data_IF_776360700742
#
_entry.id   IF_776360700742
#
_cell.length_a   1.000
_cell.length_b   1.000
_cell.length_c   1.000
_cell.angle_alpha   90.00
_cell.angle_beta   90.00
_cell.angle_gamma   90.00
#
_symmetry.space_group_name_H-M   'P 1'
#
loop_
_entity.id
_entity.type
_entity.pdbx_description
1 polymer ?
#
# COMPACT_ATOMS: atom_id res chain seq x y z
N UNK A 1 31.75 9.44 23.66
CA UNK A 1 30.43 10.21 22.46
C UNK A 1 30.46 9.77 21.62
N UNK A 2 28.99 9.23 21.09
CA UNK A 2 28.55 8.89 19.67
C UNK A 2 27.78 10.03 19.75
N UNK A 3 28.10 11.06 18.61
CA UNK A 3 27.08 11.69 17.63
C UNK A 3 26.26 11.12 17.22
N UNK A 4 24.79 11.25 17.55
CA UNK A 4 23.90 11.11 16.66
C UNK A 4 23.64 12.33 15.81
N UNK A 5 24.06 12.52 14.56
CA UNK A 5 23.96 13.35 13.82
C UNK A 5 22.42 12.73 12.76
N UNK A 6 21.39 13.51 13.38
CA UNK A 6 20.11 13.38 13.18
C UNK A 6 19.98 14.12 11.43
N UNK A 7 19.90 13.09 10.25
CA UNK A 7 19.55 13.49 9.05
C UNK A 7 17.64 13.93 9.04
N UNK A 8 17.81 15.55 9.51
CA UNK A 8 16.46 15.57 8.92
C UNK A 8 16.29 16.10 7.60
N UNK A 9 15.02 15.33 7.25
CA UNK A 9 14.23 15.25 5.97
C UNK A 9 13.30 16.13 6.26
N UNK A 10 12.71 17.22 6.11
CA UNK A 10 11.63 18.49 6.17
C UNK A 10 10.73 18.00 5.52
N UNK A 11 9.67 17.06 5.75
CA UNK A 11 8.80 16.11 4.88
C UNK A 11 7.80 17.22 4.52
N UNK A 12 7.17 18.24 5.16
CA UNK A 12 6.42 19.08 4.14
C UNK A 12 6.28 20.66 4.73
N UNK A 13 6.25 21.55 4.10
CA UNK A 13 5.99 23.22 4.81
C UNK A 13 3.98 23.46 4.51
N UNK A 14 3.35 22.76 4.30
CA UNK A 14 1.80 22.70 4.18
C UNK A 14 1.50 22.13 4.76
N UNK A 15 0.16 22.38 5.15
CA UNK A 15 -0.90 21.34 6.63
C UNK A 15 -1.88 20.08 6.11
N UNK A 16 -0.82 19.29 4.95
CA UNK A 16 -1.37 17.85 5.12
C UNK A 16 0.08 17.70 4.72
N UNK A 17 0.30 16.45 5.08
CA UNK A 17 1.39 15.71 5.05
C UNK A 17 1.00 14.73 5.65
N UNK A 18 1.59 13.32 4.67
CA UNK A 18 0.42 11.76 4.85
C UNK A 18 1.69 10.91 4.95
N UNK A 19 2.11 10.00 5.75
CA UNK A 19 3.08 9.14 5.41
C UNK A 19 2.56 7.78 5.69
N UNK A 20 3.51 6.79 5.04
CA UNK A 20 3.26 5.16 5.27
C UNK A 20 4.65 4.65 5.27
N UNK A 21 4.75 3.74 6.00
CA UNK A 21 5.58 3.28 6.19
C UNK A 21 5.94 1.55 6.26
N UNK A 22 7.04 0.93 5.42
CA UNK A 22 7.09 -0.75 5.25
C UNK A 22 8.23 -0.77 5.64
N UNK A 23 8.28 -2.28 6.15
CA UNK A 23 9.64 -2.94 7.40
C UNK A 23 9.74 -4.24 6.76
N UNK A 24 10.86 -4.55 5.89
CA UNK A 24 11.32 -5.95 5.73
C UNK A 24 12.84 -5.81 6.17
N UNK A 25 13.23 -7.11 6.41
CA UNK A 25 14.41 -7.24 7.52
C UNK A 25 15.95 -7.19 5.82
N UNK A 26 16.71 -6.45 6.32
CA UNK A 26 17.18 -5.23 7.46
C UNK A 26 16.88 -3.84 6.76
N UNK A 27 15.67 -3.56 6.39
CA UNK A 27 15.62 -2.14 5.72
C UNK A 27 13.92 -1.30 5.93
N UNK A 28 14.00 -0.24 5.82
CA UNK A 28 12.25 0.50 6.09
C UNK A 28 12.18 1.08 4.79
N UNK A 29 11.48 1.49 4.08
CA UNK A 29 10.72 2.29 3.25
C UNK A 29 9.86 3.23 3.67
N UNK A 30 10.27 4.40 4.04
CA UNK A 30 9.66 5.38 3.76
C UNK A 30 8.89 6.36 2.66
N UNK A 31 7.62 6.36 2.69
CA UNK A 31 6.94 6.95 2.04
C UNK A 31 6.10 8.11 2.01
N UNK A 32 6.29 9.32 1.93
CA UNK A 32 5.63 10.71 2.14
C UNK A 32 5.09 11.62 0.79
N UNK A 33 4.11 11.89 1.06
CA UNK A 33 2.93 12.69 -0.01
C UNK A 33 3.64 14.19 0.35
N UNK A 34 3.87 14.55 -0.68
CA UNK A 34 4.18 16.69 -1.26
C UNK A 34 3.64 17.11 -2.28
N UNK A 35 2.11 17.14 -1.89
CA UNK A 35 1.13 17.71 -3.34
C UNK A 35 0.67 16.85 -4.19
N UNK A 36 0.96 16.38 -5.46
CA UNK A 36 0.10 15.30 -6.17
C UNK A 36 1.47 14.48 -6.25
N UNK A 37 2.58 14.21 -5.40
CA UNK A 37 3.81 13.55 -5.41
C UNK A 37 3.84 12.57 -4.55
N UNK A 38 4.34 11.31 -4.50
CA UNK A 38 4.92 10.33 -3.48
C UNK A 38 6.24 10.67 -3.51
N UNK A 39 7.10 10.84 -2.40
CA UNK A 39 8.48 10.55 -2.02
C UNK A 39 8.45 9.46 -1.37
N UNK A 40 9.73 8.33 -1.85
CA UNK A 40 10.12 7.11 -1.51
C UNK A 40 11.28 6.76 -0.88
N UNK A 41 12.13 6.83 0.29
CA UNK A 41 13.21 6.66 0.96
C UNK A 41 13.07 5.17 1.44
N UNK A 42 14.69 4.94 1.31
CA UNK A 42 15.17 3.40 2.29
C UNK A 42 15.99 3.80 3.20
N UNK A 43 15.77 3.18 3.99
CA UNK A 43 16.70 3.10 5.19
C UNK A 43 17.11 1.77 5.49
N UNK A 44 18.15 0.96 5.71
CA UNK A 44 19.07 -0.06 6.17
C UNK A 44 18.82 0.26 8.04
N UNK A 45 18.88 -0.63 8.46
CA UNK A 45 18.82 -1.22 10.17
C UNK A 45 20.19 -1.44 10.58
N UNK A 46 21.23 -0.28 9.92
CA UNK A 46 22.51 -0.46 10.41
C UNK A 46 22.93 0.61 11.67
N UNK A 47 22.34 0.50 12.14
CA UNK A 47 22.55 1.71 13.05
C UNK A 47 22.49 2.85 12.34
N UNK A 48 22.93 3.11 11.02
CA UNK A 48 23.72 4.67 10.92
C UNK A 48 22.09 5.65 11.07
N UNK A 49 22.03 6.85 10.56
CA UNK A 49 20.91 8.18 10.53
C UNK A 49 20.52 8.60 9.37
N UNK A 50 21.14 7.59 8.56
CA UNK A 50 20.58 8.20 6.74
C UNK A 50 19.56 7.54 6.10
N UNK A 51 18.93 8.15 5.57
CA UNK A 51 17.74 7.93 4.64
C UNK A 51 18.27 8.39 3.23
N UNK A 52 17.98 7.21 2.46
CA UNK A 52 18.52 7.15 1.07
C UNK A 52 17.45 7.23 0.38
N UNK A 53 17.24 9.08 -0.92
CA UNK A 53 16.04 9.23 -1.42
C UNK A 53 16.06 7.75 -2.71
N UNK A 54 15.16 6.81 -2.88
CA UNK A 54 14.67 5.85 -4.17
C UNK A 54 14.13 6.86 -5.60
N UNK A 55 15.74 7.33 -5.98
CA UNK A 55 15.60 8.47 -7.15
C UNK A 55 14.99 7.55 -8.54
N UNK A 56 14.79 6.07 -8.56
CA UNK A 56 14.40 5.70 -9.65
C UNK A 56 13.08 5.36 -9.72
N UNK A 57 12.30 5.38 -8.72
CA UNK A 57 10.90 5.22 -8.14
C UNK A 57 9.97 6.63 -8.57
N UNK A 58 9.20 6.85 -9.15
CA UNK A 58 8.24 7.84 -9.89
C UNK A 58 6.70 7.87 -9.50
N UNK A 59 6.43 8.33 -8.17
CA UNK A 59 4.99 8.20 -7.57
C UNK A 59 4.04 9.38 -7.58
N UNK A 60 3.93 9.63 -9.16
CA UNK A 60 3.13 10.68 -9.76
C UNK A 60 1.20 10.53 -10.38
N UNK A 61 0.69 11.00 -9.85
CA UNK A 61 -0.55 10.48 -10.79
C UNK A 61 -1.37 12.10 -11.09
N UNK A 62 -2.48 12.01 -12.09
CA UNK A 62 -2.96 13.44 -12.51
C UNK A 62 -4.01 12.84 -11.07
N UNK A 63 -4.85 12.06 -10.73
CA UNK A 63 -5.47 11.53 -9.49
C UNK A 63 -5.19 11.88 -8.15
N UNK A 64 -3.76 12.06 -8.24
CA UNK A 64 -3.10 12.34 -7.28
C UNK A 64 -3.02 13.44 -6.11
N UNK A 65 -4.13 13.70 -5.01
CA UNK A 65 -4.08 15.39 -4.59
C UNK A 65 -3.76 15.40 -3.34
N UNK A 66 -3.41 16.91 -3.14
CA UNK A 66 -3.10 17.32 -1.89
C UNK A 66 -3.83 17.06 -0.35
N UNK A 67 -5.10 15.78 -0.88
CA UNK A 67 -6.04 15.85 -0.03
C UNK A 67 -5.77 14.08 0.35
N UNK A 68 -5.10 13.36 -0.56
CA UNK A 68 -5.05 11.90 -0.76
C UNK A 68 -4.10 11.79 0.74
N UNK A 69 -4.34 10.81 1.71
CA UNK A 69 -4.64 9.98 2.36
C UNK A 69 -3.48 9.02 2.07
N UNK A 70 -2.53 8.32 2.46
CA UNK A 70 -1.81 6.98 2.26
C UNK A 70 -1.19 6.01 3.21
N UNK A 71 -1.40 4.55 2.01
CA UNK A 71 -0.69 3.61 3.39
C UNK A 71 -0.18 2.50 2.44
N UNK A 72 0.81 1.95 2.60
CA UNK A 72 1.83 0.97 2.20
C UNK A 72 1.79 -0.45 2.65
N UNK A 73 2.20 -1.36 2.26
CA UNK A 73 2.07 -2.89 1.97
C UNK A 73 4.03 -2.91 1.05
N UNK A 74 4.43 -3.96 1.90
CA UNK A 74 5.49 -4.54 1.70
C UNK A 74 5.28 -6.44 1.63
N UNK A 75 5.28 -7.26 0.69
CA UNK A 75 6.18 -8.40 0.90
C UNK A 75 7.15 -8.69 1.29
N UNK A 76 7.62 -10.04 1.87
CA UNK A 76 9.02 -10.16 1.87
C UNK A 76 9.87 -10.45 0.64
N UNK A 77 9.89 -9.30 0.67
CA UNK A 77 11.30 -9.78 -0.53
C UNK A 77 12.27 -9.09 -0.21
N UNK A 78 13.60 -9.75 -0.65
CA UNK A 78 15.17 -9.82 -0.15
C UNK A 78 15.76 -8.70 -0.33
N UNK A 79 16.30 -8.17 1.35
CA UNK A 79 16.98 -7.31 1.41
C UNK A 79 17.20 -5.99 0.23
N UNK A 80 17.22 -5.99 -0.69
CA UNK A 80 17.52 -5.01 -1.61
C UNK A 80 16.50 -4.99 -2.53
N UNK A 81 15.06 -5.53 -2.31
CA UNK A 81 13.69 -5.14 -3.30
C UNK A 81 13.21 -3.73 -3.37
N UNK A 82 13.01 -2.98 -4.27
CA UNK A 82 12.18 -2.21 -4.16
C UNK A 82 10.54 -2.33 -4.03
N UNK A 83 10.31 -3.45 -3.80
CA UNK A 83 9.05 -3.98 -4.34
C UNK A 83 7.72 -3.35 -3.16
N UNK A 84 7.14 -2.74 -3.46
CA UNK A 84 6.04 -2.15 -2.27
C UNK A 84 4.36 -1.94 -3.30
N UNK A 85 4.01 -1.91 -2.30
CA UNK A 85 2.03 -1.10 -2.89
C UNK A 85 2.15 0.09 -1.96
N UNK A 86 1.69 1.53 -2.76
CA UNK A 86 1.77 2.65 -2.24
C UNK A 86 -0.25 2.75 -2.75
N UNK A 87 -1.28 2.89 -1.10
CA UNK A 87 -2.39 2.78 -1.58
C UNK A 87 -2.92 4.57 -1.39
N UNK A 88 -3.83 4.92 -1.90
CA UNK A 88 -4.16 6.34 -1.87
C UNK A 88 -5.51 6.46 -2.40
N UNK A 89 -6.67 7.50 -2.22
CA UNK A 89 -7.50 7.80 -2.32
C UNK A 89 -7.01 8.95 -3.67
N UNK A 90 -7.56 8.99 -5.09
CA UNK A 90 -7.98 9.49 -5.81
C UNK A 90 -9.00 10.54 -6.01
N UNK A 91 -8.69 11.75 -7.00
CA UNK A 91 -9.34 13.10 -6.85
C UNK A 91 -10.63 12.86 -8.03
N UNK A 92 -11.11 11.71 -8.22
CA UNK A 92 -12.09 10.73 -8.91
C UNK A 92 -12.35 9.28 -7.69
N UNK A 93 -11.99 10.25 -6.31
CA UNK A 93 -12.79 9.30 -5.60
C UNK A 93 -12.88 8.07 -5.14
N UNK A 94 -11.72 7.39 -6.39
CA UNK A 94 -11.16 5.65 -6.33
C UNK A 94 -9.83 5.86 -5.12
N UNK A 95 -10.24 4.84 -4.74
CA UNK A 95 -9.09 3.86 -4.30
C UNK A 95 -8.26 3.39 -4.99
N UNK A 96 -6.83 3.66 -5.06
CA UNK A 96 -5.89 3.62 -5.89
C UNK A 96 -4.78 3.05 -5.64
N UNK A 97 -3.84 2.58 -6.40
CA UNK A 97 -3.12 2.01 -6.22
C UNK A 97 -1.37 2.24 -7.06
N UNK A 98 -0.05 2.32 -6.41
CA UNK A 98 0.86 2.27 -6.79
C UNK A 98 1.87 1.11 -6.84
N UNK A 99 1.78 0.18 -7.70
CA UNK A 99 2.51 -0.77 -8.06
C UNK A 99 3.22 -1.09 -7.66
N UNK A 100 5.14 -0.98 -7.10
CA UNK A 100 6.66 -0.64 -7.07
C UNK A 100 6.83 -2.26 -7.51
N UNK A 101 7.72 -2.21 -8.28
CA UNK A 101 8.66 -3.76 -8.67
C UNK A 101 9.78 -3.76 -8.55
N UNK A 102 10.53 -4.68 -8.51
CA UNK A 102 11.73 -4.78 -7.97
C UNK A 102 12.57 -4.01 -8.49
N UNK A 103 12.17 -3.67 -10.14
CA UNK A 103 13.03 -3.03 -10.84
C UNK A 103 13.51 -1.26 -10.57
N UNK A 104 12.24 -0.97 -10.10
CA UNK A 104 11.61 0.14 -9.13
C UNK A 104 10.61 0.67 -10.52
N UNK A 105 9.79 -0.17 -11.77
CA UNK A 105 9.17 0.50 -12.24
C UNK A 105 7.77 0.41 -11.54
N UNK A 106 7.37 1.47 -11.91
CA UNK A 106 5.62 1.68 -11.12
C UNK A 106 4.48 1.49 -12.04
N UNK A 107 3.54 0.94 -11.84
CA UNK A 107 2.19 1.08 -12.19
C UNK A 107 0.99 1.38 -11.25
N UNK A 108 0.47 2.06 -11.70
CA UNK A 108 -0.73 2.95 -11.26
C UNK A 108 -2.29 2.70 -11.36
N UNK A 109 -2.74 1.93 -10.62
CA UNK A 109 -3.90 1.11 -11.14
C UNK A 109 -5.31 1.38 -10.11
N UNK A 110 -6.28 1.47 -10.01
CA UNK A 110 -7.50 2.02 -9.85
C UNK A 110 -7.98 -0.08 -8.66
N UNK A 111 -8.02 0.23 -7.69
CA UNK A 111 -8.36 -1.01 -7.09
C UNK A 111 -9.81 -1.66 -7.15
N UNK A 112 -10.66 -0.98 -7.09
CA UNK A 112 -11.60 -1.21 -7.76
C UNK A 112 -12.60 0.28 -8.42
N UNK A 113 -13.60 -0.08 -9.44
CA UNK A 113 -14.47 0.73 -9.95
C UNK A 113 -15.24 1.04 -8.62
N UNK A 114 -16.18 0.77 -7.45
CA UNK A 114 -16.85 0.57 -7.00
C UNK A 114 -16.54 0.95 -5.55
N UNK A 115 -15.54 1.10 -4.74
CA UNK A 115 -14.96 1.58 -3.73
C UNK A 115 -16.51 2.94 -3.09
N UNK A 116 -16.80 2.98 -2.09
CA UNK A 116 -17.73 4.21 -1.17
C UNK A 116 -16.79 4.95 -0.32
N UNK A 117 -15.56 4.74 -0.61
CA UNK A 117 -14.94 5.40 0.02
C UNK A 117 -15.25 7.10 0.53
N UNK A 118 -14.99 7.39 1.92
CA UNK A 118 -15.12 8.35 2.55
C UNK A 118 -13.98 9.52 1.83
N UNK A 119 -14.64 10.82 1.65
CA UNK A 119 -13.37 11.25 0.40
C UNK A 119 -12.57 12.24 1.68
N UNK A 120 -11.02 11.94 1.13
CA UNK A 120 -10.26 12.27 2.75
C UNK A 120 -10.07 11.02 3.86
N UNK A 121 -10.85 9.85 3.66
CA UNK A 121 -11.17 8.98 4.49
C UNK A 121 -9.21 8.57 4.76
N UNK A 122 -8.84 7.99 6.19
CA UNK A 122 -7.47 7.65 6.67
C UNK A 122 -7.35 6.03 6.05
N UNK A 123 -6.34 5.86 5.31
CA UNK A 123 -6.07 4.10 5.02
C UNK A 123 -5.16 3.64 6.01
N UNK A 124 -5.25 2.17 6.25
CA UNK A 124 -4.68 1.22 6.39
C UNK A 124 -4.51 0.31 5.47
N UNK A 125 -3.32 -0.23 5.60
CA UNK A 125 -3.26 -1.89 4.73
C UNK A 125 -2.55 -2.56 5.48
N UNK A 126 -2.20 -3.83 5.28
CA UNK A 126 -1.60 -4.97 6.28
C UNK A 126 -1.66 -6.00 4.93
N UNK A 127 -0.47 -6.76 5.07
CA UNK A 127 0.21 -7.92 4.17
C UNK A 127 -0.64 -9.19 5.11
N UNK A 128 -1.86 -9.85 4.58
CA UNK A 128 -2.14 -11.36 5.46
C UNK A 128 -1.08 -12.31 5.10
N UNK A 129 -0.64 -12.66 6.05
CA UNK A 129 0.72 -13.80 6.30
C UNK A 129 0.48 -14.99 5.28
N UNK A 130 1.25 -15.57 4.75
CA UNK A 130 1.35 -16.88 3.52
C UNK A 130 1.04 -17.97 4.80
N UNK A 131 1.61 -17.70 5.86
CA UNK A 131 1.14 -18.84 6.83
C UNK A 131 -0.23 -19.25 7.00
N UNK A 132 -0.95 -18.11 6.95
CA UNK A 132 -2.52 -18.27 6.85
C UNK A 132 -3.27 -18.62 5.48
N UNK A 133 -2.40 -19.38 4.22
CA UNK A 133 -2.94 -19.56 3.32
C UNK A 133 -3.81 -20.68 3.84
N UNK A 134 -4.73 -20.97 2.94
CA UNK A 134 -5.86 -22.41 2.94
C UNK A 134 -5.22 -23.35 1.69
N UNK A 135 -5.61 -24.52 2.05
CA UNK A 135 -5.12 -25.50 0.96
C UNK A 135 -5.84 -25.39 -0.38
N UNK A 136 -7.15 -24.68 -0.20
CA UNK A 136 -6.98 -24.13 -1.73
C UNK A 136 -6.49 -23.14 -2.30
N UNK A 137 -5.70 -22.08 -1.68
CA UNK A 137 -5.07 -21.37 -2.20
C UNK A 137 -4.15 -21.50 -2.73
N UNK A 138 -2.99 -22.86 -1.78
CA UNK A 138 -2.40 -23.71 -1.88
C UNK A 138 -1.82 -23.86 -3.12
N UNK A 139 -3.21 -25.02 -3.29
CA UNK A 139 -3.37 -25.95 -4.18
C UNK A 139 -3.62 -25.60 -5.36
N UNK A 140 -4.17 -24.08 -5.97
CA UNK A 140 -4.54 -22.65 -7.11
C UNK A 140 -3.10 -22.35 -6.66
N UNK A 141 -1.67 -22.32 -6.41
CA UNK A 141 -1.13 -21.32 -6.34
C UNK A 141 -1.20 -20.05 -6.17
N UNK A 142 -2.45 -19.51 -5.45
CA UNK A 142 -3.00 -18.18 -5.16
C UNK A 142 -2.91 -17.25 -4.68
N UNK A 143 -1.90 -16.13 -4.19
CA UNK A 143 -1.11 -15.47 -3.23
C UNK A 143 -2.31 -15.11 -2.49
N UNK A 144 -1.70 -14.91 -0.91
CA UNK A 144 -2.42 -14.16 -0.23
C UNK A 144 -2.29 -12.51 -0.10
N UNK A 145 -3.68 -11.93 -0.29
CA UNK A 145 -4.10 -10.33 -0.71
C UNK A 145 -3.53 -9.52 0.54
N UNK A 146 -3.71 -8.38 -0.49
CA UNK A 146 -3.10 -7.31 0.71
C UNK A 146 -4.33 -7.20 1.15
N UNK A 147 -5.10 -6.50 2.38
CA UNK A 147 -5.89 -6.07 2.80
C UNK A 147 -5.95 -4.52 2.92
N UNK A 148 -6.48 -3.67 2.76
CA UNK A 148 -6.57 -1.96 2.58
C UNK A 148 -8.37 -1.93 3.33
N UNK A 149 -8.06 -1.14 4.41
CA UNK A 149 -9.03 -0.70 5.39
C UNK A 149 -9.08 0.81 5.02
N UNK A 150 -10.38 1.30 4.69
CA UNK A 150 -10.89 2.77 4.83
C UNK A 150 -12.49 3.36 5.67
N UNK A 151 -12.77 4.79 5.46
CA UNK A 151 -13.75 4.53 6.43
C UNK A 151 -15.27 4.69 4.56
N UNK A 152 -16.48 4.09 5.04
CA UNK A 152 -17.41 4.16 3.94
C UNK A 152 -17.88 5.95 3.75
N UNK A 153 -18.35 5.65 2.69
CA UNK A 153 -19.29 7.46 2.14
C UNK A 153 -20.43 7.81 3.31
N UNK A 154 -21.16 6.57 3.16
CA UNK A 154 -22.52 6.49 3.36
C UNK A 154 -22.81 6.05 4.88
N UNK A 155 -22.04 5.65 5.88
CA UNK A 155 -22.19 5.34 7.37
C UNK A 155 -20.61 5.28 7.99
N UNK A 156 -20.53 5.70 9.69
CA UNK A 156 -19.02 5.53 10.03
C UNK A 156 -18.78 4.80 10.15
N UNK A 157 -18.52 3.26 9.35
CA UNK A 157 -18.28 2.45 9.48
C UNK A 157 -16.99 2.25 8.43
N UNK A 158 -15.60 1.30 9.24
CA UNK A 158 -14.51 0.80 8.27
C UNK A 158 -15.02 -0.31 7.46
N UNK A 159 -14.91 -0.02 6.48
CA UNK A 159 -14.78 -0.96 4.90
C UNK A 159 -13.41 -1.41 5.13
N UNK A 160 -13.03 -2.44 4.49
CA UNK A 160 -12.19 -2.73 3.51
C UNK A 160 -12.43 -3.63 1.94
N UNK A 161 -11.20 -3.60 1.57
CA UNK A 161 -10.90 -4.39 -0.01
C UNK A 161 -10.23 -4.78 0.15
N UNK A 162 -9.67 -6.32 -0.60
CA UNK A 162 -8.60 -7.41 -0.61
C UNK A 162 -8.14 -7.17 -2.07
N UNK A 163 -6.99 -7.16 -2.26
CA UNK A 163 -6.54 -7.39 -3.88
C UNK A 163 -5.79 -8.95 -3.60
N UNK A 164 -5.89 -9.26 -4.73
CA UNK A 164 -5.07 -10.84 -4.63
C UNK A 164 -4.11 -10.22 -5.89
N UNK A 165 -2.51 -10.91 -5.98
CA UNK A 165 -1.68 -10.52 -6.71
C UNK A 165 -1.76 -11.26 -8.24
N UNK A 166 -2.69 -11.30 -9.39
CA UNK A 166 -2.73 -11.62 -10.34
C UNK A 166 -1.58 -11.28 -11.05
N UNK A 167 -0.47 -12.20 -11.49
CA UNK A 167 0.27 -12.50 -12.17
C UNK A 167 -0.47 -13.15 -13.12
N UNK A 168 -0.59 -12.70 -14.59
CA UNK A 168 -1.34 -12.83 -15.48
C UNK A 168 -1.95 -14.33 -15.95
N UNK A 169 -2.62 -14.75 -15.16
CA UNK A 169 -3.47 -16.56 -16.02
C UNK A 169 -4.41 -15.20 -16.96
N UNK A 170 -4.11 -15.76 -17.87
CA UNK A 170 -5.23 -15.88 -19.32
C UNK A 170 -5.96 -16.55 -18.90
N UNK A 171 -7.61 -16.54 -18.71
CA UNK A 171 -8.41 -16.40 -19.23
C UNK A 171 -9.89 -16.07 -18.67
N UNK A 172 -10.59 -15.21 -19.85
CA UNK A 172 -11.94 -14.81 -20.05
C UNK A 172 -13.49 -15.16 -18.87
N UNK A 173 -13.91 -14.20 -18.74
CA UNK A 173 -14.74 -13.61 -17.25
C UNK A 173 -16.06 -14.74 -17.43
N UNK A 174 -15.67 -14.54 -15.68
CA UNK A 174 -16.85 -15.32 -15.09
C UNK A 174 -16.75 -14.17 -13.58
N UNK A 175 -17.58 -13.37 -13.50
CA UNK A 175 -17.20 -12.66 -11.70
C UNK A 175 -17.75 -13.83 -10.88
N UNK A 176 -17.71 -13.28 -9.62
CA UNK A 176 -18.83 -13.43 -8.85
C UNK A 176 -18.36 -11.71 -7.81
N UNK A 177 -19.34 -10.92 -7.72
CA UNK A 177 -19.60 -9.53 -6.76
C UNK A 177 -19.31 -10.28 -5.41
N UNK A 178 -17.75 -9.93 -5.16
CA UNK A 178 -17.97 -9.87 -3.17
C UNK A 178 -17.48 -8.49 -2.87
N UNK A 179 -19.14 -8.47 -2.59
CA UNK A 179 -19.38 -7.13 -1.35
C UNK A 179 -18.86 -7.68 -0.37
N UNK A 180 -17.18 -7.39 0.35
CA UNK A 180 -17.04 -7.24 1.43
C UNK A 180 -17.85 -6.66 2.87
N UNK A 181 -19.01 -7.17 2.61
CA UNK A 181 -19.79 -6.57 4.16
C UNK A 181 -18.61 -7.42 5.17
N UNK A 182 -18.61 -6.00 6.27
CA UNK A 182 -17.94 -6.83 7.78
C UNK A 182 -18.97 -8.04 8.31
N UNK A 183 -17.75 -9.31 8.11
CA UNK A 183 -17.85 -10.39 9.05
C UNK A 183 -16.43 -10.51 9.81
N UNK A 184 -16.79 -10.02 11.08
CA UNK A 184 -15.24 -10.38 12.02
C UNK A 184 -15.45 -11.60 11.89
N UNK A 185 -14.28 -12.48 11.73
CA UNK A 185 -14.18 -14.10 11.72
C UNK A 185 -15.47 -14.78 11.61
N UNK A 186 -16.07 -14.94 10.13
CA UNK A 186 -16.57 -16.24 9.82
C UNK A 186 -15.84 -17.54 9.45
N UNK A 187 -15.77 -18.82 10.02
CA UNK A 187 -15.63 -19.83 10.54
C UNK A 187 -14.61 -20.31 9.06
N UNK A 188 -14.13 -19.58 8.09
CA UNK A 188 -14.15 -20.43 6.57
C UNK A 188 -12.92 -19.71 6.14
N UNK A 189 -11.92 -18.68 7.36
CA UNK A 189 -10.69 -18.48 7.00
C UNK A 189 -9.87 -18.92 8.38
N UNK A 190 -9.75 -20.47 8.54
CA UNK A 190 -9.09 -21.35 9.11
C UNK A 190 -8.95 -22.69 8.57
#
# INVERSE_FOLDING_TARGET
>A
MVSHESTSVRPCSLSYCTIALTSTRPGVMLFYRTGSQIKAYKKNVDGKATLTPVSNIKLTSTALTSKSNIAATRRETGANSNQARVFYQGADDMLREFFIDNDGTVTDTAISANTNALKGTSLAAVVQNDADQSDDQIDNDLPMPDILFYQDADDVRISFTCKSIHTPYNDSPTEPDLQASLFMCSSDCC
#
